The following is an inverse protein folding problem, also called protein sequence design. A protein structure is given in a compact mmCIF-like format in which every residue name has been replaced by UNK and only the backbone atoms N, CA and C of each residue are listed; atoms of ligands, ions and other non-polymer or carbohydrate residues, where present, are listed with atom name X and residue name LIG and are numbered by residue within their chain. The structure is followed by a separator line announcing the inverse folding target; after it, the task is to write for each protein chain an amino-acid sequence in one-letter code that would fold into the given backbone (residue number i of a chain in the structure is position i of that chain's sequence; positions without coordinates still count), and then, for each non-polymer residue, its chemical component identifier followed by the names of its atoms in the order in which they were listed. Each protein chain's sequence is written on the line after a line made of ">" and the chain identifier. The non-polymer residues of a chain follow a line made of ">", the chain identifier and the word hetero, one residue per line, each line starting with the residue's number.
data_IF_364536826996
#
_entry.id   IF_364536826996
#
_cell.length_a   1.000
_cell.length_b   1.000
_cell.length_c   1.000
_cell.angle_alpha   90.00
_cell.angle_beta   90.00
_cell.angle_gamma   90.00
#
_symmetry.space_group_name_H-M   'P 1'
#
loop_
_entity.id
_entity.type
_entity.pdbx_description
1 polymer ?
#
# COMPACT_ATOMS: atom_id res chain seq x y z
N UNK A 1 -11.40 12.52 3.54
CA UNK A 1 -11.66 11.12 3.58
C UNK A 1 -12.24 10.51 4.59
N UNK A 2 -13.34 9.97 5.01
CA UNK A 2 -14.00 9.12 6.12
C UNK A 2 -13.13 7.57 6.61
N UNK A 3 -12.30 7.53 7.22
CA UNK A 3 -11.80 6.55 8.18
C UNK A 3 -12.85 6.26 9.66
N UNK A 4 -12.88 4.58 9.46
CA UNK A 4 -14.02 4.06 10.59
C UNK A 4 -13.27 2.58 10.99
N UNK A 5 -13.48 2.01 12.51
CA UNK A 5 -13.60 1.36 13.44
C UNK A 5 -12.52 1.50 14.07
N UNK A 6 -12.72 1.00 15.15
CA UNK A 6 -12.07 1.12 16.83
C UNK A 6 -10.16 0.93 16.14
N UNK A 7 -9.68 -0.19 15.44
CA UNK A 7 -8.21 -0.34 15.74
C UNK A 7 -7.76 1.06 14.65
N UNK A 8 -8.49 1.38 13.39
CA UNK A 8 -7.69 2.20 12.66
C UNK A 8 -8.05 3.59 12.89
N UNK A 9 -8.73 3.80 14.20
CA UNK A 9 -8.77 4.91 14.68
C UNK A 9 -7.74 4.98 16.02
N UNK A 10 -7.34 4.22 16.82
CA UNK A 10 -6.62 3.94 17.55
C UNK A 10 -5.60 4.41 17.14
N UNK A 11 -4.94 4.08 16.09
CA UNK A 11 -3.49 4.23 15.05
C UNK A 11 -3.65 5.37 14.24
N UNK A 12 -4.53 6.20 14.05
CA UNK A 12 -4.84 7.38 13.35
C UNK A 12 -4.47 8.63 14.62
N UNK A 13 -4.97 8.13 15.56
CA UNK A 13 -5.02 8.44 17.47
C UNK A 13 -2.97 8.97 17.80
N UNK A 14 -2.96 7.70 17.80
CA UNK A 14 -1.32 7.58 17.92
C UNK A 14 -0.43 8.17 16.81
N UNK A 15 -0.86 8.55 15.43
CA UNK A 15 0.18 9.14 14.11
C UNK A 15 -0.40 10.54 13.91
N UNK A 16 0.68 11.53 14.04
CA UNK A 16 0.42 12.98 13.28
C UNK A 16 -0.84 13.68 12.06
N UNK A 17 -2.02 12.13 12.20
CA UNK A 17 -2.41 12.83 11.04
C UNK A 17 -3.74 13.50 11.56
N UNK A 18 -3.50 14.88 10.82
CA UNK A 18 -4.59 16.06 11.11
C UNK A 18 -6.17 15.16 11.07
N UNK A 19 -7.31 15.38 12.19
CA UNK A 19 -8.36 15.16 12.34
C UNK A 19 -9.19 15.78 12.30
N UNK A 20 -9.72 16.36 10.81
CA UNK A 20 -10.92 17.18 10.66
C UNK A 20 -11.82 17.42 11.27
N UNK A 21 -12.64 16.62 11.89
CA UNK A 21 -14.26 15.91 12.85
C UNK A 21 -14.41 14.46 13.36
N UNK A 22 -14.43 14.47 14.68
CA UNK A 22 -14.99 12.86 14.52
C UNK A 22 -16.50 12.96 15.12
N UNK A 23 -16.70 12.01 14.43
CA UNK A 23 -18.33 11.71 14.27
C UNK A 23 -18.70 10.29 14.91
N UNK A 24 -19.14 10.54 16.43
CA UNK A 24 -19.68 9.64 17.13
C UNK A 24 -21.38 9.06 17.58
N UNK A 25 -21.24 8.26 17.54
CA UNK A 25 -22.60 7.79 17.80
C UNK A 25 -22.89 8.34 19.26
N UNK A 26 -24.56 8.82 19.57
CA UNK A 26 -24.85 9.11 20.85
C UNK A 26 -24.87 8.79 22.03
N UNK A 27 -24.65 7.09 22.11
CA UNK A 27 -24.66 6.29 23.02
C UNK A 27 -22.78 5.38 23.05
N UNK A 28 -21.99 6.78 22.30
CA UNK A 28 -20.41 6.01 22.78
C UNK A 28 -19.76 5.88 23.26
N UNK A 29 -19.53 5.01 24.06
CA UNK A 29 -18.60 5.14 25.43
C UNK A 29 -17.27 4.80 26.09
N UNK A 30 -16.32 4.73 24.49
CA UNK A 30 -15.23 4.65 25.07
C UNK A 30 -14.97 6.07 25.30
N UNK A 31 -14.46 6.24 26.60
CA UNK A 31 -13.71 7.73 27.58
C UNK A 31 -12.68 7.60 27.12
N UNK A 32 -11.47 6.33 27.06
CA UNK A 32 -10.31 6.62 26.72
C UNK A 32 -9.86 7.56 25.31
N UNK A 33 -10.61 6.89 24.35
CA UNK A 33 -10.93 7.50 23.18
C UNK A 33 -11.03 8.90 22.93
N UNK A 34 -12.26 9.17 23.65
CA UNK A 34 -13.05 10.60 23.99
C UNK A 34 -12.01 11.89 24.22
N UNK A 35 -11.24 11.02 25.54
CA UNK A 35 -10.22 11.87 26.51
C UNK A 35 -9.19 12.16 25.33
N UNK A 36 -8.55 11.30 24.40
CA UNK A 36 -7.62 11.22 23.48
C UNK A 36 -7.88 12.74 22.28
N UNK A 37 -9.63 12.64 22.10
CA UNK A 37 -9.43 13.38 20.66
C UNK A 37 -9.60 14.80 21.45
N UNK A 38 -10.08 14.84 22.69
CA UNK A 38 -10.35 15.88 24.07
C UNK A 38 -8.86 16.67 23.88
N UNK A 39 -8.04 16.23 24.39
CA UNK A 39 -6.33 16.35 24.39
C UNK A 39 -5.76 16.92 22.77
N UNK A 40 -6.58 16.13 21.96
CA UNK A 40 -6.23 16.79 20.29
C UNK A 40 -6.96 18.19 19.78
N UNK A 41 -7.78 18.42 21.04
CA UNK A 41 -8.84 19.27 20.70
C UNK A 41 -9.68 19.15 19.22
N UNK A 42 -9.92 17.63 18.53
CA UNK A 42 -10.34 17.79 17.61
C UNK A 42 -11.81 17.77 17.56
N UNK A 43 -12.69 18.68 17.09
CA UNK A 43 -14.07 18.65 16.98
C UNK A 43 -14.71 17.50 16.78
N UNK A 44 -16.04 16.97 17.81
CA UNK A 44 -16.37 16.03 18.40
C UNK A 44 -18.19 16.36 17.55
N UNK A 45 -18.32 15.32 16.97
CA UNK A 45 -19.51 15.73 16.41
C UNK A 45 -20.68 14.59 16.60
N UNK A 46 -22.07 14.51 17.81
CA UNK A 46 -22.57 13.58 17.96
C UNK A 46 -23.86 13.37 17.18
N UNK A 47 -23.86 12.12 16.68
CA UNK A 47 -25.15 11.60 15.30
C UNK A 47 -25.52 10.16 15.48
N UNK A 48 -27.08 9.91 15.09
CA UNK A 48 -27.81 8.89 15.47
C UNK A 48 -26.89 7.36 14.78
N UNK A 49 -27.03 6.57 15.25
CA UNK A 49 -26.54 5.53 14.29
C UNK A 49 -26.57 4.93 12.52
N UNK A 50 -27.71 5.73 12.00
CA UNK A 50 -28.23 5.60 10.79
C UNK A 50 -27.38 7.04 10.11
N UNK A 51 -26.94 7.81 10.62
CA UNK A 51 -26.39 8.66 9.98
C UNK A 51 -24.85 8.03 9.46
N UNK A 52 -24.38 7.56 10.87
CA UNK A 52 -22.69 6.71 10.59
C UNK A 52 -23.10 5.69 9.05
N UNK A 53 -24.29 5.05 9.20
CA UNK A 53 -24.62 4.55 7.93
C UNK A 53 -24.87 4.64 7.29
N UNK A 54 -24.63 5.86 6.66
CA UNK A 54 -24.78 6.69 5.74
C UNK A 54 -23.41 7.05 5.28
N UNK A 55 -22.42 7.34 5.79
CA UNK A 55 -21.02 8.08 5.84
C UNK A 55 -20.55 6.83 5.16
N UNK A 56 -20.24 6.11 5.75
CA UNK A 56 -19.45 4.66 5.64
C UNK A 56 -19.92 3.23 5.24
N UNK A 57 -19.34 2.24 4.57
CA UNK A 57 -19.72 1.08 4.02
C UNK A 57 -19.28 -0.34 5.52
N UNK A 58 -19.91 -0.60 6.10
CA UNK A 58 -18.99 -1.71 7.17
C UNK A 58 -19.26 -1.12 8.36
N UNK A 59 -18.82 -2.06 9.53
CA UNK A 59 -18.90 -2.34 11.01
C UNK A 59 -18.03 -1.05 11.07
N UNK A 60 -18.73 0.45 11.57
CA UNK A 60 -17.81 1.67 12.23
C UNK A 60 -18.27 1.61 13.24
N UNK A 61 -18.32 0.30 14.51
CA UNK A 61 -18.33 0.44 15.96
C UNK A 61 -18.72 1.61 16.62
N UNK A 62 -19.90 2.89 16.16
CA UNK A 62 -20.14 4.00 16.84
C UNK A 62 -19.37 5.20 16.33
N UNK A 63 -18.30 4.90 15.49
CA UNK A 63 -17.50 5.74 15.40
C UNK A 63 -16.33 5.86 13.91
N UNK A 64 -16.58 7.34 13.38
CA UNK A 64 -15.93 7.48 12.20
C UNK A 64 -15.01 8.94 12.46
N UNK A 65 -14.08 8.78 11.95
CA UNK A 65 -13.36 10.24 11.98
C UNK A 65 -13.39 10.99 10.31
N UNK A 66 -13.74 11.80 9.83
CA UNK A 66 -13.36 13.12 8.65
C UNK A 66 -11.72 13.74 8.67
N UNK A 67 -11.00 12.86 8.13
CA UNK A 67 -9.80 13.31 7.89
C UNK A 67 -8.90 13.74 6.50
N UNK A 68 -8.07 14.06 6.61
CA UNK A 68 -7.24 14.62 4.89
C UNK A 68 -7.48 13.48 3.87
N UNK A 69 -7.23 13.39 3.31
CA UNK A 69 -6.70 12.88 1.94
C UNK A 69 -5.39 12.82 2.07
N UNK A 70 -5.11 11.25 1.31
CA UNK A 70 -3.91 10.71 1.51
C UNK A 70 -3.02 11.70 0.58
N UNK A 71 -1.72 12.39 1.13
CA UNK A 71 -0.89 12.95 -0.19
C UNK A 71 -0.06 11.87 -0.62
N UNK A 72 0.20 11.89 -1.89
CA UNK A 72 1.36 10.84 -2.37
C UNK A 72 2.24 12.04 -2.50
N UNK A 73 3.32 11.02 -2.80
CA UNK A 73 4.52 12.17 -3.24
C UNK A 73 5.53 11.68 -4.38
N UNK A 74 6.35 12.23 -4.43
CA UNK A 74 6.32 12.88 -6.25
C UNK A 74 7.84 11.69 -6.46
N UNK A 75 7.30 11.11 -7.31
CA UNK A 75 8.93 9.83 -7.73
C UNK A 75 10.02 10.48 -7.41
N UNK A 76 10.61 12.09 -7.50
CA UNK A 76 11.98 12.51 -7.50
C UNK A 76 12.02 12.99 -5.98
N UNK A 77 11.28 12.29 -4.76
CA UNK A 77 11.25 12.06 -3.76
C UNK A 77 12.13 10.74 -2.48
N UNK A 78 12.76 9.99 -3.87
CA UNK A 78 12.78 8.56 -3.67
C UNK A 78 14.70 8.80 -3.30
N UNK A 79 15.02 9.64 -3.83
CA UNK A 79 16.57 9.38 -4.53
C UNK A 79 17.82 9.54 -3.91
N UNK A 80 17.38 9.11 -2.72
CA UNK A 80 18.31 9.24 -1.19
C UNK A 80 18.90 8.43 -0.72
N UNK A 81 18.69 6.71 -0.83
CA UNK A 81 19.11 5.44 -0.16
C UNK A 81 20.02 4.50 -0.72
N UNK A 82 20.90 4.35 -0.43
CA UNK A 82 21.79 2.98 -1.02
C UNK A 82 20.81 2.13 -1.07
N UNK A 83 20.95 0.87 -2.03
CA UNK A 83 20.13 -0.18 -2.56
C UNK A 83 18.42 0.03 -2.31
N UNK A 84 17.88 0.83 -2.10
CA UNK A 84 16.60 0.99 -1.84
C UNK A 84 15.63 -0.39 -2.45
N UNK A 85 14.88 -0.87 -2.14
CA UNK A 85 13.83 -1.67 -2.72
C UNK A 85 12.72 -0.55 -2.72
N UNK A 86 12.17 -0.94 -4.20
CA UNK A 86 10.75 -0.51 -4.56
C UNK A 86 9.92 -1.00 -5.37
N UNK A 87 8.27 -1.39 -5.11
CA UNK A 87 7.52 -1.91 -5.52
C UNK A 87 6.36 -1.08 -6.44
N UNK A 88 6.58 -1.25 -7.54
CA UNK A 88 5.35 -1.17 -8.78
C UNK A 88 4.13 -1.83 -8.45
N UNK A 89 2.80 -1.52 -8.68
CA UNK A 89 1.71 -2.39 -8.81
C UNK A 89 1.18 -1.67 -10.54
N UNK A 90 1.23 -2.83 -11.35
CA UNK A 90 0.78 -2.68 -12.42
C UNK A 90 -0.52 -2.64 -12.55
N UNK A 91 -1.67 -1.72 -12.29
CA UNK A 91 -2.83 -1.89 -12.34
C UNK A 91 -3.86 -2.57 -11.60
N UNK A 92 -2.97 -2.67 -10.26
CA UNK A 92 -3.85 -3.11 -8.99
C UNK A 92 -5.17 -2.36 -8.71
N UNK A 93 -6.19 -3.41 -8.43
CA UNK A 93 -7.59 -2.62 -8.55
C UNK A 93 -8.13 -3.19 -7.09
N UNK A 94 -7.88 -4.14 -6.36
CA UNK A 94 -8.63 -4.68 -4.95
C UNK A 94 -7.66 -3.41 -3.71
N UNK A 95 -8.50 -3.18 -3.10
CA UNK A 95 -8.23 -2.54 -1.85
C UNK A 95 -7.45 -2.96 -1.29
N UNK A 96 -7.94 -4.11 -0.89
CA UNK A 96 -7.74 -5.36 0.47
C UNK A 96 -6.34 -5.90 -0.21
N UNK A 97 -6.26 -6.36 -1.50
CA UNK A 97 -4.54 -6.54 -1.62
C UNK A 97 -4.01 -5.41 -1.37
N UNK A 98 -3.87 -4.34 -1.96
CA UNK A 98 -3.10 -2.95 -1.74
C UNK A 98 -2.86 -2.71 -0.26
N UNK A 99 -3.63 -2.68 0.69
CA UNK A 99 -3.60 -2.47 1.80
C UNK A 99 -2.66 -3.66 2.71
N UNK A 100 -2.80 -4.53 2.13
CA UNK A 100 -2.17 -5.60 2.78
C UNK A 100 -0.96 -5.74 2.73
N UNK A 101 -0.47 -5.45 0.82
CA UNK A 101 0.60 -5.18 0.22
C UNK A 101 1.77 -3.73 1.18
N UNK A 102 0.74 -2.50 1.32
CA UNK A 102 1.68 -1.80 2.06
C UNK A 102 1.95 -2.05 3.45
N UNK A 103 1.03 -3.20 3.95
CA UNK A 103 1.92 -3.70 5.70
C UNK A 103 2.91 -4.52 5.07
N UNK A 104 2.83 -5.19 4.39
CA UNK A 104 3.97 -6.39 3.82
C UNK A 104 5.46 -5.43 3.59
N UNK A 105 5.39 -4.48 2.89
CA UNK A 105 6.20 -3.49 2.13
C UNK A 105 6.79 -2.54 3.32
N UNK A 106 5.77 -1.90 3.99
CA UNK A 106 6.23 -1.34 5.17
C UNK A 106 6.98 -2.33 6.27
N UNK A 107 6.54 -3.02 6.96
CA UNK A 107 7.19 -4.08 7.34
C UNK A 107 8.64 -4.61 7.27
N UNK A 108 8.71 -4.94 5.72
CA UNK A 108 10.06 -5.90 4.85
C UNK A 108 10.99 -4.51 4.88
N UNK A 109 10.69 -3.00 5.20
CA UNK A 109 11.55 -2.02 4.55
C UNK A 109 11.79 -1.63 3.58
N UNK A 110 10.71 -1.69 2.43
CA UNK A 110 10.05 -1.06 1.37
C UNK A 110 10.78 -0.12 1.18
N UNK A 111 10.73 0.59 0.41
CA UNK A 111 11.32 2.48 -0.10
C UNK A 111 10.02 2.91 0.08
N UNK A 112 9.65 2.56 -0.92
CA UNK A 112 8.29 3.04 -1.45
C UNK A 112 7.74 2.29 -2.57
N UNK A 113 5.89 2.43 -2.27
CA UNK A 113 5.50 1.94 -3.83
C UNK A 113 4.75 2.94 -4.80
N UNK A 114 4.83 2.52 -5.65
CA UNK A 114 4.70 3.05 -7.06
C UNK A 114 3.13 2.73 -7.94
N UNK A 115 2.56 3.58 -8.04
CA UNK A 115 1.24 3.00 -8.80
C UNK A 115 0.93 4.52 -10.02
N UNK A 116 -0.19 3.69 -11.31
CA UNK A 116 -0.96 4.93 -11.77
C UNK A 116 -1.87 5.34 -11.31
N UNK A 117 -1.94 6.18 -12.12
CA UNK A 117 -3.28 7.24 -11.84
C UNK A 117 -4.22 6.33 -12.30
N UNK A 118 -4.30 5.73 -13.34
CA UNK A 118 -5.64 5.06 -13.98
C UNK A 118 -5.65 4.29 -13.41
N UNK A 119 -6.86 3.25 -13.81
CA UNK A 119 -7.26 2.03 -13.57
C UNK A 119 -6.41 1.18 -12.01
N UNK A 120 -6.17 2.07 -11.16
CA UNK A 120 -5.67 1.37 -9.89
C UNK A 120 -6.39 1.63 -8.92
N UNK A 121 -6.50 0.86 -7.83
CA UNK A 121 -7.24 1.86 -6.82
C UNK A 121 -6.52 2.85 -5.53
N UNK A 122 -7.62 3.47 -5.73
CA UNK A 122 -6.76 4.97 -4.76
C UNK A 122 -6.98 3.79 -3.41
N UNK A 123 -6.04 5.36 -2.24
CA UNK A 123 -6.12 4.94 -0.95
C UNK A 123 -7.59 5.47 -0.15
N UNK A 124 -8.42 4.65 0.19
CA UNK A 124 -9.67 4.76 0.89
C UNK A 124 -9.85 4.18 2.07
N UNK A 125 -10.87 3.98 2.72
CA UNK A 125 -10.96 3.36 4.27
C UNK A 125 -10.65 2.22 4.22
N UNK A 126 -10.65 1.36 2.89
CA UNK A 126 -10.49 -0.07 3.05
C UNK A 126 -9.05 -0.46 2.94
N UNK A 127 -8.47 0.73 2.13
CA UNK A 127 -6.99 0.34 1.87
C UNK A 127 -6.11 0.67 3.76
N UNK A 128 -6.56 1.87 4.18
CA UNK A 128 -6.56 2.37 5.64
C UNK A 128 -6.37 1.25 6.40
N UNK A 129 -7.64 0.70 6.64
CA UNK A 129 -8.16 -0.53 7.07
C UNK A 129 -7.36 -1.80 7.30
N UNK A 130 -6.93 -1.89 6.33
CA UNK A 130 -6.38 -3.41 5.95
C UNK A 130 -4.40 -3.02 5.79
N UNK A 131 -4.24 -2.08 5.88
CA UNK A 131 -2.49 -1.62 5.75
C UNK A 131 -2.40 -1.96 7.67
N UNK A 132 -3.31 -1.73 8.40
CA UNK A 132 -2.99 -1.81 9.11
C UNK A 132 -1.97 -0.34 9.92
N UNK A 133 -2.10 0.85 10.00
CA UNK A 133 -1.45 1.93 10.23
C UNK A 133 -0.09 2.03 9.32
N UNK A 134 0.73 1.16 9.06
CA UNK A 134 1.70 1.03 7.58
C UNK A 134 1.64 2.27 6.37
N UNK A 135 0.49 2.14 6.39
CA UNK A 135 -0.10 3.68 5.24
C UNK A 135 0.77 4.88 5.55
N UNK A 136 1.17 5.29 6.85
CA UNK A 136 1.64 6.37 7.33
C UNK A 136 3.10 6.08 7.43
N UNK A 137 4.11 5.37 7.36
CA UNK A 137 5.04 4.88 7.55
C UNK A 137 6.01 4.81 5.85
N UNK A 138 5.26 4.12 5.21
CA UNK A 138 5.62 4.19 3.72
C UNK A 138 5.53 5.06 3.11
N UNK A 139 6.28 5.29 1.69
CA UNK A 139 6.11 6.31 0.73
C UNK A 139 5.01 5.66 -0.38
N UNK A 140 3.78 6.40 -0.44
CA UNK A 140 3.14 5.69 -1.85
C UNK A 140 3.31 6.94 -3.23
N UNK A 141 3.47 6.96 -3.96
CA UNK A 141 3.93 7.69 -5.61
C UNK A 141 2.67 7.22 -6.64
N UNK A 142 2.26 8.06 -6.98
CA UNK A 142 1.34 8.17 -8.18
C UNK A 142 2.32 9.20 -9.38
N UNK A 143 1.88 7.55 -10.34
CA UNK A 143 2.07 8.67 -11.69
C UNK A 143 1.53 8.08 -13.03
N UNK A 144 1.35 9.27 -13.91
CA UNK A 144 0.76 9.55 -14.79
C UNK A 144 0.90 7.84 -15.80
N UNK A 145 2.05 7.44 -15.62
CA UNK A 145 2.39 6.43 -17.04
C UNK A 145 3.79 5.63 -16.37
N UNK A 146 3.59 4.07 -16.15
CA UNK A 146 4.34 3.71 -15.41
C UNK A 146 5.69 3.36 -16.35
N UNK A 147 5.58 3.53 -17.66
CA UNK A 147 6.61 3.05 -18.73
C UNK A 147 7.40 4.22 -18.62
N UNK A 148 7.33 5.36 -17.85
CA UNK A 148 7.86 6.74 -17.93
C UNK A 148 9.23 6.61 -16.77
N UNK A 149 8.11 6.16 -15.73
CA UNK A 149 8.80 5.97 -14.27
C UNK A 149 9.76 5.28 -14.11
N UNK A 150 9.28 4.04 -15.04
CA UNK A 150 10.12 2.77 -15.43
C UNK A 150 11.80 3.72 -15.78
N UNK A 151 11.53 4.02 -17.03
CA UNK A 151 12.62 4.68 -17.15
C UNK A 151 13.63 5.37 -16.76
N UNK A 152 12.84 6.78 -15.85
CA UNK A 152 13.12 7.05 -15.04
C UNK A 152 14.12 6.40 -13.53
N UNK A 153 13.63 5.29 -13.41
CA UNK A 153 14.76 4.76 -12.25
C UNK A 153 15.28 3.85 -12.92
N UNK A 154 15.54 3.45 -14.33
CA UNK A 154 16.86 2.86 -14.79
C UNK A 154 17.42 4.08 -15.32
N UNK A 155 17.08 5.20 -15.21
CA UNK A 155 18.34 6.20 -15.60
C UNK A 155 19.30 6.17 -14.15
N UNK A 156 18.73 6.18 -13.10
CA UNK A 156 19.45 6.14 -11.79
C UNK A 156 20.03 4.84 -11.50
N UNK A 157 19.95 3.96 -11.72
CA UNK A 157 20.30 2.40 -11.76
C UNK A 157 19.75 1.58 -11.11
N UNK A 158 18.21 1.47 -10.93
CA UNK A 158 17.79 0.74 -10.82
C UNK A 158 17.27 -0.99 -12.04
N UNK A 159 17.49 -1.32 -11.05
CA UNK A 159 17.11 -3.24 -12.12
C UNK A 159 15.62 -3.55 -11.75
N UNK A 160 15.00 -3.81 -12.71
CA UNK A 160 13.32 -3.53 -12.86
C UNK A 160 13.11 -5.41 -13.04
N UNK A 161 12.25 -5.57 -11.85
CA UNK A 161 11.93 -7.44 -11.97
C UNK A 161 10.29 -7.40 -11.82
N UNK A 162 10.02 -7.67 -13.17
CA UNK A 162 8.93 -7.92 -13.38
C UNK A 162 8.31 -9.47 -13.05
N UNK A 163 7.35 -9.68 -12.27
CA UNK A 163 6.63 -11.27 -11.81
C UNK A 163 5.73 -11.85 -12.98
N UNK A 164 6.12 -12.80 -13.47
CA UNK A 164 4.98 -13.68 -14.58
C UNK A 164 4.70 -14.62 -14.16
N UNK A 165 4.17 -16.14 -14.40
CA UNK A 165 4.41 -17.24 -14.28
C UNK A 165 5.07 -18.08 -15.10
N UNK A 166 5.59 -17.24 -16.47
CA UNK A 166 7.02 -18.08 -17.33
C UNK A 166 8.05 -17.67 -16.61
N UNK A 167 8.59 -16.71 -15.82
CA UNK A 167 9.64 -16.32 -15.48
C UNK A 167 10.92 -17.65 -15.18
N UNK A 168 11.99 -16.97 -14.77
CA UNK A 168 12.89 -17.72 -14.29
C UNK A 168 12.37 -17.41 -13.05
N UNK A 169 13.31 -18.77 -11.97
CA UNK A 169 13.25 -19.27 -10.61
C UNK A 169 13.54 -17.28 -9.95
N UNK A 170 12.48 -16.79 -8.85
CA UNK A 170 12.95 -15.68 -8.78
C UNK A 170 13.90 -15.72 -7.75
N UNK A 171 14.30 -16.86 -7.34
CA UNK A 171 15.84 -17.37 -6.45
C UNK A 171 17.12 -17.63 -7.08
N UNK A 172 16.83 -17.60 -8.89
CA UNK A 172 18.45 -17.62 -9.32
C UNK A 172 18.95 -16.25 -9.40
N UNK A 173 18.18 -15.13 -9.02
CA UNK A 173 18.26 -13.73 -9.55
C UNK A 173 19.34 -13.04 -8.32
N UNK A 174 20.53 -12.31 -8.52
CA UNK A 174 21.70 -11.98 -7.49
C UNK A 174 20.70 -10.54 -7.19
N UNK A 175 19.65 -10.10 -6.21
CA UNK A 175 19.16 -8.55 -5.67
C UNK A 175 20.36 -7.78 -5.27
N UNK A 176 21.31 -7.95 -5.00
CA UNK A 176 22.71 -7.14 -4.18
C UNK A 176 22.73 -5.64 -5.32
N UNK A 177 21.57 -4.91 -5.44
CA UNK A 177 21.32 -3.97 -6.59
C UNK A 177 20.08 -3.16 -6.20
N UNK A 178 20.28 -1.94 -6.71
CA UNK A 178 18.83 -1.20 -6.25
C UNK A 178 17.85 -1.49 -7.37
N UNK A 179 16.74 -2.07 -6.26
CA UNK A 179 15.62 -3.10 -7.42
C UNK A 179 14.33 -2.46 -7.26
N UNK A 180 13.97 -2.55 -8.60
CA UNK A 180 12.14 -2.23 -8.36
C UNK A 180 11.26 -3.29 -8.83
N UNK A 181 11.02 -4.55 -8.15
CA UNK A 181 10.05 -4.53 -8.46
C UNK A 181 8.63 -4.79 -8.42
N UNK A 182 8.39 -5.18 -9.89
CA UNK A 182 6.78 -5.23 -10.32
C UNK A 182 6.04 -6.56 -10.14
N UNK A 183 4.60 -6.14 -9.39
CA UNK A 183 3.43 -7.11 -9.44
C UNK A 183 2.16 -6.59 -10.14
N UNK A 184 2.05 -7.57 -11.15
CA UNK A 184 0.98 -7.58 -12.14
C UNK A 184 -0.73 -7.41 -11.69
N UNK A 185 -1.28 -7.53 -12.01
CA UNK A 185 -3.08 -7.49 -12.01
C UNK A 185 -3.56 -8.88 -11.89
N UNK A 186 -4.03 -9.07 -10.58
CA UNK A 186 -4.36 -9.87 -10.03
C UNK A 186 -5.08 -10.69 -11.52
N UNK A 187 -5.60 -10.52 -12.36
CA UNK A 187 -6.53 -11.34 -13.45
C UNK A 187 -5.65 -10.95 -14.77
N UNK A 188 -4.62 -10.16 -14.98
CA UNK A 188 -4.01 -10.12 -16.54
C UNK A 188 -2.89 -10.17 -16.38
N UNK A 189 -2.16 -10.22 -15.09
CA UNK A 189 -0.78 -10.09 -14.56
C UNK A 189 -0.41 -8.94 -15.10
N UNK A 190 0.86 -8.77 -15.51
CA UNK A 190 1.79 -8.14 -15.99
C UNK A 190 1.33 -7.15 -17.24
N UNK A 191 1.39 -6.34 -17.52
CA UNK A 191 1.05 -5.73 -18.86
C UNK A 191 2.19 -5.90 -20.13
N UNK A 192 1.98 -5.92 -21.22
CA UNK A 192 3.18 -6.12 -22.42
C UNK A 192 4.11 -5.23 -22.51
N UNK A 193 3.54 -4.14 -23.02
CA UNK A 193 4.41 -2.96 -22.36
C UNK A 193 5.46 -3.01 -21.39
N UNK A 194 4.78 -3.27 -19.70
CA UNK A 194 5.85 -2.99 -18.66
C UNK A 194 7.00 -4.18 -18.62
N UNK A 195 6.32 -5.39 -19.22
CA UNK A 195 6.94 -6.79 -19.35
C UNK A 195 8.38 -6.14 -20.24
N UNK A 196 8.53 -5.74 -21.45
CA UNK A 196 8.97 -5.55 -22.45
C UNK A 196 10.26 -4.25 -21.55
N UNK A 197 10.29 -3.49 -20.66
CA UNK A 197 10.62 -3.12 -19.76
C UNK A 197 11.27 -3.47 -18.69
N UNK A 198 11.17 -4.54 -18.68
CA UNK A 198 12.01 -5.34 -17.52
C UNK A 198 13.27 -5.75 -17.55
N UNK A 199 13.98 -5.87 -16.53
CA UNK A 199 15.39 -6.48 -16.91
C UNK A 199 15.76 -7.67 -16.65
N UNK A 200 15.02 -8.47 -15.82
CA UNK A 200 14.36 -9.65 -15.25
C UNK A 200 12.85 -10.01 -15.24
N UNK A 201 12.65 -11.07 -15.56
CA UNK A 201 11.40 -11.88 -15.59
C UNK A 201 11.45 -12.53 -14.32
N UNK A 202 10.62 -12.92 -13.32
CA UNK A 202 10.80 -13.84 -12.40
C UNK A 202 9.43 -14.10 -12.06
N UNK A 203 9.75 -15.92 -11.86
CA UNK A 203 8.68 -16.59 -11.39
C UNK A 203 8.38 -17.38 -10.05
N UNK A 204 7.40 -17.31 -9.25
CA UNK A 204 7.45 -17.88 -8.01
C UNK A 204 7.28 -19.86 -8.41
N UNK A 205 7.71 -20.53 -8.61
CA UNK A 205 7.76 -22.07 -9.14
C UNK A 205 6.28 -22.38 -8.28
N UNK A 206 5.15 -23.33 -9.14
CA UNK A 206 3.86 -23.79 -8.00
C UNK A 206 4.58 -24.83 -8.25
N UNK A 207 4.34 -26.03 -7.63
CA UNK A 207 4.29 -27.69 -7.70
C UNK A 207 2.69 -27.75 -7.62
N UNK A 208 1.72 -26.94 -6.87
CA UNK A 208 0.44 -27.54 -7.02
C UNK A 208 -0.17 -27.99 -8.16
N UNK A 209 -1.39 -27.82 -8.43
CA UNK A 209 -2.67 -27.67 -9.48
C UNK A 209 -3.17 -26.30 -10.16
N UNK A 210 -2.58 -25.35 -8.90
CA UNK A 210 -3.15 -23.26 -8.85
C UNK A 210 -1.43 -23.21 -9.43
N UNK A 211 -1.90 -22.24 -10.55
CA UNK A 211 -0.71 -21.77 -11.42
C UNK A 211 -0.38 -20.29 -11.24
N UNK A 212 -1.11 -19.80 -9.86
CA UNK A 212 -0.57 -18.40 -9.18
C UNK A 212 -1.15 -18.17 -7.92
N UNK A 213 -0.25 -17.05 -7.22
CA UNK A 213 -0.73 -16.65 -5.84
C UNK A 213 -1.53 -15.95 -5.86
N UNK A 214 -2.27 -15.10 -5.24
CA UNK A 214 -2.60 -13.55 -4.89
C UNK A 214 -1.97 -12.71 -4.95
N UNK A 215 -2.06 -11.61 -5.07
CA UNK A 215 -0.71 -10.68 -5.20
C UNK A 215 -0.22 -10.26 -4.27
N UNK A 216 -1.12 -10.46 -2.94
CA UNK A 216 -0.52 -9.41 -1.69
C UNK A 216 0.40 -10.50 -1.60
N UNK A 217 -0.17 -12.11 -1.48
CA UNK A 217 1.12 -12.91 -1.48
C UNK A 217 2.44 -13.02 -2.06
N UNK A 218 2.54 -13.35 -3.69
CA UNK A 218 3.24 -13.05 -4.25
C UNK A 218 4.48 -12.22 -3.98
N UNK A 219 4.01 -10.65 -4.01
CA UNK A 219 4.37 -9.33 -2.99
C UNK A 219 5.11 -9.79 -2.16
N UNK A 220 4.59 -10.74 -1.32
CA UNK A 220 5.34 -10.95 0.35
C UNK A 220 6.45 -11.61 -0.04
N UNK A 221 5.99 -12.99 -0.46
CA UNK A 221 7.13 -13.93 -1.14
C UNK A 221 8.66 -13.21 -1.81
N UNK A 222 8.03 -12.35 -2.77
CA UNK A 222 9.17 -11.66 -3.54
C UNK A 222 10.35 -10.49 -2.41
N UNK A 223 9.47 -10.07 -2.02
CA UNK A 223 9.72 -8.61 -0.94
C UNK A 223 10.42 -9.32 0.09
N UNK A 224 10.19 -10.42 1.05
CA UNK A 224 10.82 -10.78 1.67
C UNK A 224 12.17 -11.63 1.50
N UNK A 225 12.23 -12.22 0.40
CA UNK A 225 13.40 -12.88 -0.26
C UNK A 225 14.44 -12.03 -0.95
N UNK A 226 14.21 -10.88 -1.50
CA UNK A 226 15.24 -9.59 -1.64
C UNK A 226 15.46 -8.65 -1.16
N UNK A 227 14.79 -8.89 0.31
CA UNK A 227 15.39 -8.30 1.02
C UNK A 227 16.12 -8.88 1.99
N UNK A 228 16.43 -10.40 2.47
CA UNK A 228 16.85 -11.10 2.90
C UNK A 228 18.77 -11.72 1.84
N UNK A 229 18.61 -11.39 1.00
CA UNK A 229 19.54 -11.46 -0.22
C UNK A 229 20.09 -10.21 -0.46
N UNK A 230 19.62 -9.06 0.02
CA UNK A 230 20.68 -7.99 0.19
C UNK A 230 21.63 -8.09 0.99
N UNK A 231 22.85 -7.53 0.67
CA UNK A 231 23.92 -7.15 1.47
C UNK A 231 23.88 -5.89 2.14
N UNK A 232 24.05 -6.39 3.94
CA UNK A 232 23.92 -4.72 4.35
C UNK A 232 25.17 -3.99 3.92
#
# INVERSE_FOLDING_TARGET
>A
MFIYGKNVINEVLKNERHIKEAILYKKFSDNAVIDKLNKKQVPIKYVEKHELDRLVEGNHQGIVFKVDDYKYVDIESLLVKENPLLVILDHLEDPHNFGAIIRTCEALGVSAIIIPNDRSVNINATVVKTSAGAINNIKIIRVPNLSVAINKLKSKNYWIVGTTMDGSDYTTIDYNMKTCLIIGNEGKGMSDTIKKNCDYIVTIPMIGKINSLNASVSCAILVAHIQNNKKN
#
